data_IF_166489988469
#
_entry.id   IF_166489988469
#
_cell.length_a   1.000
_cell.length_b   1.000
_cell.length_c   1.000
_cell.angle_alpha   90.00
_cell.angle_beta   90.00
_cell.angle_gamma   90.00
#
_symmetry.space_group_name_H-M   'P 1'
#
loop_
_entity.id
_entity.type
_entity.pdbx_description
1 polymer ?
#
# COMPACT_ATOMS: atom_id res chain seq x y z
N UNK A 1 3.17 -25.36 -10.62
CA UNK A 1 3.74 -23.93 -9.57
C UNK A 1 4.22 -23.85 -11.26
N UNK A 2 4.39 -22.30 -11.64
CA UNK A 2 4.84 -21.20 -12.83
C UNK A 2 6.09 -21.08 -12.52
N UNK A 3 7.49 -21.08 -13.54
CA UNK A 3 8.11 -20.87 -13.83
C UNK A 3 8.96 -19.50 -14.20
N UNK A 4 9.41 -18.75 -13.50
CA UNK A 4 10.02 -17.83 -14.09
C UNK A 4 10.95 -17.32 -14.13
N UNK A 5 11.62 -16.11 -14.87
CA UNK A 5 13.24 -15.79 -14.95
C UNK A 5 12.74 -14.25 -14.42
N UNK A 6 14.18 -14.01 -13.62
CA UNK A 6 14.17 -12.15 -13.44
C UNK A 6 15.22 -12.03 -13.60
N UNK A 7 15.31 -10.76 -15.08
CA UNK A 7 16.71 -10.05 -15.51
C UNK A 7 16.68 -8.73 -15.13
N UNK A 8 17.67 -8.55 -14.04
CA UNK A 8 18.60 -7.65 -13.54
C UNK A 8 20.15 -7.31 -13.95
N UNK A 9 20.17 -6.01 -14.68
CA UNK A 9 21.71 -5.65 -14.70
C UNK A 9 22.85 -6.85 -15.19
N UNK A 10 21.43 -7.67 -16.50
CA UNK A 10 22.30 -8.35 -17.07
C UNK A 10 22.22 -9.77 -16.55
N UNK A 11 21.81 -9.90 -15.38
CA UNK A 11 22.07 -11.17 -14.36
C UNK A 11 20.78 -12.00 -14.31
N UNK A 12 20.56 -13.20 -14.86
CA UNK A 12 19.32 -14.22 -15.04
C UNK A 12 19.30 -14.72 -13.49
N UNK A 13 18.12 -14.50 -12.66
CA UNK A 13 17.71 -15.37 -12.20
C UNK A 13 16.78 -16.41 -12.19
N UNK A 14 16.46 -17.84 -11.50
CA UNK A 14 15.34 -18.46 -11.93
C UNK A 14 14.57 -18.62 -10.70
N UNK A 15 12.81 -18.59 -10.85
CA UNK A 15 12.24 -18.95 -9.80
C UNK A 15 11.28 -19.97 -9.81
N UNK A 16 10.07 -19.40 -8.88
CA UNK A 16 8.39 -19.99 -9.15
C UNK A 16 7.61 -19.22 -8.26
N UNK A 17 6.78 -18.86 -9.13
CA UNK A 17 6.01 -18.15 -8.60
C UNK A 17 4.89 -19.11 -7.59
N UNK A 18 5.04 -18.53 -6.91
CA UNK A 18 3.89 -18.93 -5.31
C UNK A 18 2.65 -18.30 -5.68
N UNK A 19 2.48 -17.39 -6.13
CA UNK A 19 0.82 -16.26 -6.10
C UNK A 19 1.64 -15.33 -6.77
N UNK A 20 0.19 -15.04 -7.85
CA UNK A 20 0.13 -13.96 -8.92
C UNK A 20 -1.44 -13.53 -9.13
N UNK A 21 -1.34 -12.18 -8.73
CA UNK A 21 -2.47 -11.66 -9.24
C UNK A 21 -1.78 -10.32 -10.03
N UNK A 22 -2.35 -9.18 -8.88
CA UNK A 22 -1.65 -7.47 -9.19
C UNK A 22 -0.14 -7.29 -8.61
N UNK A 23 -0.12 -7.93 -7.83
CA UNK A 23 1.16 -8.56 -7.40
C UNK A 23 1.84 -9.83 -7.53
N UNK A 24 3.41 -10.26 -7.44
CA UNK A 24 4.15 -11.70 -7.82
C UNK A 24 4.84 -12.44 -6.39
N UNK A 25 4.44 -12.99 -5.67
CA UNK A 25 5.57 -13.91 -4.76
C UNK A 25 6.21 -14.68 -5.94
N UNK A 26 7.29 -14.66 -5.62
CA UNK A 26 8.57 -15.78 -6.17
C UNK A 26 9.62 -16.41 -5.31
N UNK A 27 9.36 -17.31 -5.41
CA UNK A 27 10.69 -18.15 -4.28
C UNK A 27 11.94 -18.40 -6.17
N UNK A 28 13.03 -18.11 -5.29
CA UNK A 28 14.33 -17.97 -6.09
C UNK A 28 15.04 -19.02 -5.53
N UNK A 29 15.55 -19.46 -6.74
CA UNK A 29 16.37 -20.76 -6.29
C UNK A 29 18.38 -20.26 -5.90
N UNK A 30 17.91 -18.83 -5.87
CA UNK A 30 19.18 -18.36 -5.61
C UNK A 30 19.40 -16.72 -4.74
N UNK A 31 19.89 -16.35 -3.72
CA UNK A 31 19.74 -15.17 -3.27
C UNK A 31 20.31 -13.99 -4.28
N UNK A 32 19.14 -13.26 -4.40
CA UNK A 32 19.04 -12.01 -5.28
C UNK A 32 20.38 -10.95 -5.19
N UNK A 33 21.18 -10.23 -6.40
CA UNK A 33 21.75 -9.12 -5.89
C UNK A 33 21.80 -7.62 -6.31
N UNK A 34 19.68 -8.03 -6.40
CA UNK A 34 19.36 -6.92 -6.06
C UNK A 34 18.39 -6.44 -5.14
N UNK A 35 18.07 -4.93 -4.68
CA UNK A 35 17.57 -4.48 -3.38
C UNK A 35 15.87 -4.12 -3.87
N UNK A 36 15.88 -3.52 -2.52
CA UNK A 36 14.31 -2.97 -2.62
C UNK A 36 13.95 -1.67 -3.52
N UNK A 37 13.09 -1.52 -3.88
CA UNK A 37 12.74 -0.54 -5.14
C UNK A 37 13.12 -0.69 -6.67
N UNK A 38 14.62 -1.39 -6.57
CA UNK A 38 15.45 -1.87 -8.08
C UNK A 38 14.22 -2.39 -8.60
N UNK A 39 14.35 -1.70 -10.31
CA UNK A 39 13.66 -2.47 -11.06
C UNK A 39 14.29 -3.81 -11.59
N UNK A 40 13.15 -4.94 -11.53
CA UNK A 40 13.43 -6.35 -12.53
C UNK A 40 12.83 -6.59 -13.52
N UNK A 41 13.38 -6.97 -14.83
CA UNK A 41 12.37 -7.57 -15.57
C UNK A 41 11.78 -8.99 -14.92
N UNK A 42 10.84 -9.27 -15.06
CA UNK A 42 10.21 -10.31 -14.84
C UNK A 42 9.51 -10.83 -16.25
N UNK A 43 10.00 -12.03 -16.77
CA UNK A 43 9.67 -12.73 -17.80
C UNK A 43 9.19 -14.48 -18.28
N UNK A 44 8.76 -14.99 -18.60
CA UNK A 44 8.29 -16.41 -19.13
C UNK A 44 8.57 -16.88 -20.81
N UNK A 45 8.37 -17.45 -21.11
CA UNK A 45 7.30 -17.43 -22.69
C UNK A 45 6.80 -16.90 -23.14
N UNK A 46 5.31 -16.65 -22.26
CA UNK A 46 3.88 -15.86 -22.41
C UNK A 46 4.24 -14.19 -22.57
N UNK A 47 5.08 -13.67 -21.24
CA UNK A 47 5.00 -12.20 -20.88
C UNK A 47 6.28 -12.06 -20.38
N UNK A 48 6.63 -10.41 -20.47
CA UNK A 48 7.65 -9.98 -19.85
C UNK A 48 6.82 -8.36 -19.45
N UNK A 49 7.53 -8.42 -18.33
CA UNK A 49 6.79 -7.34 -17.56
C UNK A 49 7.71 -6.79 -17.02
N UNK A 50 7.92 -5.56 -16.43
CA UNK A 50 9.06 -4.19 -15.68
C UNK A 50 8.24 -4.90 -14.48
N UNK A 51 8.72 -5.33 -13.12
CA UNK A 51 8.32 -4.87 -11.59
C UNK A 51 9.17 -4.34 -10.62
N UNK A 52 8.91 -3.23 -9.45
CA UNK A 52 9.92 -3.02 -8.75
C UNK A 52 10.15 -3.64 -7.83
N UNK A 53 10.85 -3.89 -7.01
CA UNK A 53 10.99 -5.04 -5.75
C UNK A 53 10.54 -4.32 -4.24
N UNK A 54 9.56 -4.88 -3.81
CA UNK A 54 8.99 -4.29 -2.30
C UNK A 54 9.42 -5.37 -1.13
N UNK A 55 9.74 -6.39 -1.58
CA UNK A 55 10.46 -7.04 -0.50
C UNK A 55 11.24 -8.02 -0.99
N UNK A 56 12.63 -8.81 0.08
CA UNK A 56 13.29 -9.47 -0.63
C UNK A 56 13.65 -10.15 1.28
N UNK A 57 13.37 -11.36 0.79
CA UNK A 57 13.63 -12.32 1.96
C UNK A 57 14.65 -13.55 1.70
N UNK A 58 15.15 -14.23 2.57
CA UNK A 58 15.88 -15.68 2.20
C UNK A 58 15.87 -16.03 0.93
N UNK A 59 14.61 -16.31 0.73
CA UNK A 59 14.08 -17.34 -0.58
C UNK A 59 13.09 -16.52 -0.98
N UNK A 60 12.45 -15.65 -0.34
CA UNK A 60 10.99 -15.31 -1.46
C UNK A 60 11.87 -13.57 -1.68
N UNK A 61 10.79 -13.32 -2.74
CA UNK A 61 10.80 -12.29 -3.23
C UNK A 61 9.08 -11.24 -3.54
N UNK A 62 8.77 -10.21 -3.49
CA UNK A 62 7.59 -9.62 -3.39
C UNK A 62 7.98 -8.50 -4.77
N UNK A 63 6.82 -8.88 -5.51
CA UNK A 63 7.33 -7.56 -6.57
C UNK A 63 5.82 -6.76 -7.32
N UNK A 64 5.53 -6.05 -7.49
CA UNK A 64 4.52 -5.34 -7.68
C UNK A 64 4.94 -4.84 -9.53
N UNK A 65 3.91 -4.54 -10.76
CA UNK A 65 4.34 -4.34 -11.40
C UNK A 65 4.75 -2.67 -11.56
N UNK A 66 5.42 -2.14 -12.53
CA UNK A 66 6.50 -0.91 -12.04
C UNK A 66 5.01 0.04 -12.55
N UNK A 67 3.67 -0.12 -13.24
CA UNK A 67 3.05 0.50 -12.60
C UNK A 67 1.61 0.74 -12.45
N UNK A 68 1.88 -0.15 -11.54
CA UNK A 68 0.63 -0.48 -10.16
C UNK A 68 0.49 1.30 -9.65
N UNK A 69 -0.59 1.20 -9.23
CA UNK A 69 -1.37 2.47 -8.57
C UNK A 69 -0.65 2.06 -6.90
N UNK A 70 0.18 1.28 -6.94
CA UNK A 70 0.31 1.10 -5.23
C UNK A 70 1.36 2.44 -4.99
N UNK A 71 2.27 2.30 -6.37
CA UNK A 71 3.02 3.29 -6.43
C UNK A 71 2.90 4.99 -6.46
N UNK A 72 1.36 5.27 -6.86
CA UNK A 72 1.15 6.72 -6.93
C UNK A 72 0.38 6.67 -5.10
N UNK A 73 0.48 5.93 -4.61
CA UNK A 73 0.24 6.45 -3.22
C UNK A 73 1.55 7.32 -2.58
N UNK A 74 1.56 8.27 -2.13
CA UNK A 74 3.00 9.23 -2.07
C UNK A 74 1.82 10.40 -0.98
N UNK A 75 2.45 11.28 -0.01
CA UNK A 75 2.13 12.68 0.07
C UNK A 75 2.13 13.74 -0.85
N UNK A 76 0.31 14.47 -0.62
CA UNK A 76 0.51 15.12 -1.90
C UNK A 76 0.02 16.40 -1.16
N UNK A 77 1.32 17.18 -0.39
CA UNK A 77 0.72 18.45 0.05
C UNK A 77 0.71 19.71 -1.12
N UNK A 78 -0.97 20.13 -1.03
CA UNK A 78 -1.35 21.05 -1.97
C UNK A 78 -2.44 20.82 -2.98
N UNK A 79 -2.74 19.83 -3.06
CA UNK A 79 -3.68 19.35 -4.07
C UNK A 79 -4.74 20.10 -3.89
N UNK A 80 -5.13 21.42 -5.05
CA UNK A 80 -6.39 22.14 -4.37
C UNK A 80 -7.32 20.90 -5.09
N UNK A 81 -8.18 20.85 -4.29
CA UNK A 81 -9.80 20.16 -4.45
C UNK A 81 -10.80 20.45 -5.13
N UNK A 82 -10.29 21.78 -5.95
CA UNK A 82 -11.50 21.92 -6.62
C UNK A 82 -12.21 21.13 -7.92
N UNK A 83 -11.24 20.31 -8.39
CA UNK A 83 -11.82 19.10 -9.25
C UNK A 83 -11.77 17.33 -9.19
N UNK A 84 -11.53 17.30 -7.73
CA UNK A 84 -12.11 15.58 -7.65
C UNK A 84 -13.71 15.33 -7.67
N UNK A 85 -14.29 16.45 -7.51
CA UNK A 85 -16.13 16.09 -7.62
C UNK A 85 -16.31 16.38 -9.33
N UNK A 86 -15.29 16.63 -10.27
CA UNK A 86 -15.84 16.61 -11.58
C UNK A 86 -15.83 15.52 -12.57
N UNK A 87 -16.83 15.02 -13.22
CA UNK A 87 -17.17 14.29 -14.44
C UNK A 87 -16.32 13.39 -15.02
N UNK A 88 -15.19 12.78 -14.64
CA UNK A 88 -14.61 11.46 -15.33
C UNK A 88 -14.64 10.95 -14.06
N UNK A 89 -15.30 9.84 -13.56
CA UNK A 89 -14.88 8.40 -12.84
C UNK A 89 -14.48 7.69 -13.44
N UNK A 90 -12.78 7.78 -13.41
CA UNK A 90 -11.98 6.80 -13.21
C UNK A 90 -11.95 6.14 -12.24
N UNK A 91 -12.26 4.91 -12.49
CA UNK A 91 -12.28 3.92 -10.79
C UNK A 91 -10.81 3.65 -10.57
N UNK A 92 -10.52 4.06 -9.39
CA UNK A 92 -9.39 4.50 -8.44
C UNK A 92 -9.78 3.06 -8.03
N UNK A 93 -8.29 2.10 -7.75
CA UNK A 93 -8.10 1.10 -7.05
C UNK A 93 -8.24 1.37 -5.53
N UNK A 94 -9.25 0.73 -5.24
CA UNK A 94 -8.66 0.84 -3.59
C UNK A 94 -8.34 -0.31 -3.24
N UNK A 95 -7.38 -0.34 -2.09
CA UNK A 95 -6.25 -1.80 -1.64
C UNK A 95 -7.75 -1.94 -0.10
N UNK A 96 -7.96 -3.07 -0.05
CA UNK A 96 -8.07 -3.46 1.67
C UNK A 96 -7.69 -3.47 2.47
N UNK A 97 -7.13 -2.91 3.56
CA UNK A 97 -6.25 -3.37 5.13
C UNK A 97 -7.04 -3.77 5.78
N UNK A 98 -8.13 -3.48 6.35
CA UNK A 98 -8.82 -3.78 7.69
C UNK A 98 -7.81 -3.94 8.95
N UNK A 99 -6.71 -3.29 9.04
CA UNK A 99 -5.97 -3.14 10.64
C UNK A 99 -6.44 -2.11 11.36
N UNK A 100 -5.50 -2.34 12.19
CA UNK A 100 -5.55 -1.12 13.97
C UNK A 100 -4.39 -0.28 13.59
N UNK A 101 -4.41 0.55 14.22
CA UNK A 101 -3.92 2.13 13.82
C UNK A 101 -4.33 3.25 15.11
N UNK A 102 -3.69 4.21 14.84
CA UNK A 102 -4.15 5.22 15.92
C UNK A 102 -4.18 6.70 15.35
N UNK A 103 -5.20 7.39 15.64
CA UNK A 103 -4.70 8.84 15.10
C UNK A 103 -4.41 9.83 16.26
N UNK A 104 -3.66 11.13 16.65
CA UNK A 104 -3.23 11.72 17.55
C UNK A 104 -3.61 13.04 17.13
N UNK A 105 -4.09 14.02 17.31
CA UNK A 105 -4.21 15.32 17.61
C UNK A 105 -4.22 16.17 19.01
N UNK A 106 -3.53 17.20 19.32
CA UNK A 106 -3.26 18.11 20.58
C UNK A 106 -3.47 17.04 21.86
N UNK A 107 -2.47 16.12 21.42
CA UNK A 107 -2.10 15.02 22.65
C UNK A 107 -3.19 13.95 22.78
N UNK A 108 -4.38 14.02 22.25
CA UNK A 108 -5.10 13.10 22.27
C UNK A 108 -4.89 12.44 21.20
N UNK A 109 -4.58 10.89 22.02
CA UNK A 109 -4.37 9.58 20.35
C UNK A 109 -5.54 8.55 20.78
N UNK A 110 -6.34 8.16 19.60
CA UNK A 110 -7.17 8.02 19.19
C UNK A 110 -6.95 6.22 18.59
N UNK A 111 -7.90 5.21 19.09
CA UNK A 111 -7.69 4.08 18.33
C UNK A 111 -8.54 4.10 16.94
N UNK A 112 -8.45 3.79 15.80
CA UNK A 112 -9.18 3.59 14.63
C UNK A 112 -8.65 2.16 13.99
N UNK A 113 -9.91 1.92 13.12
CA UNK A 113 -9.43 0.93 12.40
C UNK A 113 -9.49 1.07 10.44
N UNK A 114 -7.65 0.76 10.28
CA UNK A 114 -7.70 1.50 8.78
C UNK A 114 -8.59 0.35 8.14
N UNK A 115 -9.38 1.25 7.25
CA UNK A 115 -9.80 0.25 6.43
C UNK A 115 -9.50 -0.21 5.07
N UNK A 116 -9.35 1.23 4.11
CA UNK A 116 -8.77 0.82 3.00
C UNK A 116 -8.05 2.06 2.55
N UNK A 117 -7.02 2.04 1.30
CA UNK A 117 -6.16 2.61 0.45
C UNK A 117 -5.95 3.14 -0.55
N UNK A 118 -6.10 4.22 -1.15
CA UNK A 118 -6.10 4.48 -2.92
C UNK A 118 -4.94 5.34 -3.08
N UNK A 119 -4.61 5.48 -4.52
CA UNK A 119 -3.72 6.15 -4.69
C UNK A 119 -4.13 8.30 -4.14
N UNK A 120 -5.58 8.35 -3.93
CA UNK A 120 -6.22 9.88 -3.38
C UNK A 120 -6.33 9.39 -1.99
N UNK A 121 -6.56 8.87 -1.25
CA UNK A 121 -6.63 8.59 -0.01
C UNK A 121 -6.56 7.12 1.05
N UNK A 122 -7.32 7.43 2.11
CA UNK A 122 -7.07 6.74 3.21
C UNK A 122 -7.43 6.75 3.82
N UNK A 123 -8.70 5.79 4.37
CA UNK A 123 -10.07 5.09 4.89
C UNK A 123 -9.62 5.17 6.13
N UNK A 124 -10.38 5.50 7.30
CA UNK A 124 -10.39 5.01 8.61
C UNK A 124 -11.82 4.87 9.58
N UNK A 125 -11.67 3.64 10.28
CA UNK A 125 -12.76 4.20 11.09
C UNK A 125 -13.20 4.34 12.72
N UNK A 126 -13.96 4.72 13.10
CA UNK A 126 -14.11 5.36 14.73
C UNK A 126 -15.22 5.23 15.29
N UNK A 127 -15.49 5.16 16.13
CA UNK A 127 -17.38 4.71 17.01
C UNK A 127 -17.55 6.34 17.62
N UNK A 128 -16.72 7.13 17.26
CA UNK A 128 -17.18 8.88 18.25
C UNK A 128 -16.73 9.98 17.21
N UNK A 129 -17.34 11.13 17.34
CA UNK A 129 -17.58 12.08 16.07
C UNK A 129 -16.47 13.58 16.82
N UNK A 130 -15.37 12.94 17.24
CA UNK A 130 -14.73 13.66 18.09
C UNK A 130 -13.30 14.02 16.95
N UNK A 131 -13.60 13.91 15.51
CA UNK A 131 -12.29 13.85 14.19
C UNK A 131 -12.99 15.36 13.68
N UNK A 132 -12.00 16.11 13.54
CA UNK A 132 -12.58 17.47 12.77
C UNK A 132 -12.10 17.09 11.59
N UNK A 133 -12.47 17.74 10.61
CA UNK A 133 -12.05 17.55 9.35
C UNK A 133 -11.21 19.28 8.68
N UNK A 134 -10.60 19.11 7.85
CA UNK A 134 -9.62 19.81 7.07
C UNK A 134 -7.65 19.60 8.49
N UNK A 135 -8.34 19.26 9.37
CA UNK A 135 -7.09 19.47 10.55
C UNK A 135 -6.02 17.85 10.21
N UNK A 136 -5.02 18.54 10.43
CA UNK A 136 -4.10 17.36 9.98
C UNK A 136 -3.27 16.67 11.22
N UNK A 137 -3.60 15.03 11.70
CA UNK A 137 -3.11 14.25 12.16
C UNK A 137 -2.47 13.68 12.40
N UNK A 138 -1.73 13.74 12.98
CA UNK A 138 -0.64 12.01 13.40
C UNK A 138 -1.15 10.70 13.47
N UNK A 139 -1.01 10.36 12.76
CA UNK A 139 -0.91 8.27 12.02
C UNK A 139 -0.14 7.81 12.44
N UNK A 140 -0.55 6.49 13.44
CA UNK A 140 0.27 5.68 13.55
C UNK A 140 -0.70 4.21 13.04
N UNK A 141 0.31 3.38 11.51
CA UNK A 141 -0.57 1.90 10.94
C UNK A 141 0.40 0.71 12.09
N UNK A 142 -0.67 -0.02 12.60
CA UNK A 142 0.68 -1.21 13.43
C UNK A 142 0.33 -2.19 12.33
N UNK A 143 1.66 -2.84 11.83
CA UNK A 143 2.02 -3.93 10.92
C UNK A 143 3.58 -5.04 11.63
N UNK A 144 2.05 -5.97 12.02
CA UNK A 144 2.61 -7.21 12.92
C UNK A 144 3.92 -6.39 13.72
N UNK A 145 5.04 -6.56 13.47
CA UNK A 145 6.45 -6.38 14.01
C UNK A 145 6.77 -4.78 13.57
N UNK A 146 6.13 -4.23 13.09
CA UNK A 146 6.69 -2.75 12.32
C UNK A 146 5.57 -1.40 12.32
N UNK A 147 5.72 -0.53 12.72
CA UNK A 147 4.67 0.84 12.53
C UNK A 147 5.19 1.47 10.94
N UNK A 148 4.01 2.12 11.20
CA UNK A 148 4.14 3.38 9.81
C UNK A 148 3.43 4.25 10.42
N UNK A 149 4.48 5.20 10.27
CA UNK A 149 3.72 6.76 10.50
C UNK A 149 3.84 8.05 9.29
N UNK A 150 2.44 8.30 9.37
CA UNK A 150 1.88 9.67 8.31
C UNK A 150 1.30 10.49 9.11
N UNK A 151 1.55 11.44 8.24
CA UNK A 151 0.51 12.60 8.96
C UNK A 151 -0.90 12.39 8.03
N UNK A 152 -2.30 12.83 8.07
CA UNK A 152 -3.13 12.78 7.57
C UNK A 152 -4.29 13.69 7.74
N UNK A 153 -4.64 14.66 6.67
CA UNK A 153 -5.81 15.28 6.50
C UNK A 153 -6.87 14.73 6.53
N UNK A 154 -8.17 14.75 6.62
CA UNK A 154 -9.29 14.19 7.28
C UNK A 154 -10.18 15.38 6.27
N UNK A 155 -10.68 14.43 4.97
CA UNK A 155 -11.64 15.31 4.24
C UNK A 155 -12.89 15.66 4.09
N UNK A 156 -13.25 13.95 4.64
CA UNK A 156 -14.64 12.96 4.54
C UNK A 156 -15.21 12.63 5.74
N UNK A 157 -15.82 12.35 6.09
CA UNK A 157 -16.99 11.73 6.65
C UNK A 157 -18.26 10.84 6.04
N UNK A 158 -18.00 9.68 6.17
CA UNK A 158 -19.43 8.76 5.93
C UNK A 158 -20.12 7.76 7.48
N UNK A 159 -21.19 8.64 8.16
CA UNK A 159 -22.12 8.00 9.20
C UNK A 159 -22.29 6.88 8.48
N UNK A 160 -22.00 5.77 9.09
CA UNK A 160 -22.49 4.39 9.51
C UNK A 160 -23.43 3.94 10.62
N UNK A 161 -24.40 3.11 10.57
CA UNK A 161 -24.88 2.84 11.62
C UNK A 161 -24.63 2.82 13.37
N UNK A 162 -23.36 1.94 13.23
CA UNK A 162 -22.21 1.93 14.48
C UNK A 162 -20.96 2.85 14.54
N UNK A 163 -20.59 3.14 13.11
CA UNK A 163 -19.12 3.90 13.11
C UNK A 163 -19.41 4.79 12.14
N UNK A 164 -17.87 5.85 12.27
CA UNK A 164 -18.10 6.61 11.15
C UNK A 164 -16.93 6.53 10.53
N UNK A 165 -16.92 6.15 8.81
CA UNK A 165 -15.93 6.14 8.37
C UNK A 165 -15.52 7.79 7.86
N UNK A 166 -13.96 7.78 8.30
CA UNK A 166 -13.07 9.34 7.75
C UNK A 166 -12.41 8.76 5.91
N UNK A 167 -12.57 9.78 5.50
CA UNK A 167 -11.85 9.63 4.36
C UNK A 167 -10.21 10.86 4.21
N UNK A 168 -9.47 10.44 4.62
CA UNK A 168 -7.83 11.14 4.43
C UNK A 168 -7.21 11.49 3.16
N UNK A 169 -6.44 12.46 3.09
CA UNK A 169 -5.23 12.09 2.57
C UNK A 169 -4.03 12.15 3.15
N UNK A 170 -3.13 11.81 2.46
CA UNK A 170 -1.60 11.41 3.00
C UNK A 170 -1.06 12.60 2.80
N UNK A 171 -1.26 13.81 3.99
CA UNK A 171 -0.33 15.18 4.08
C UNK A 171 1.08 14.77 4.09
N UNK A 172 1.88 14.03 4.78
CA UNK A 172 3.08 13.59 4.88
C UNK A 172 3.50 11.99 5.06
N UNK A 173 4.29 11.32 4.52
CA UNK A 173 5.35 10.40 4.85
C UNK A 173 6.54 10.19 4.41
N UNK A 174 7.04 9.40 5.51
CA UNK A 174 8.73 9.44 5.20
C UNK A 174 9.01 8.07 3.67
N UNK A 175 9.97 8.24 3.17
CA UNK A 175 10.38 7.75 2.50
C UNK A 175 10.65 5.46 2.77
N UNK A 176 10.67 5.89 4.12
CA UNK A 176 10.98 4.79 4.63
C UNK A 176 9.68 3.75 5.29
N UNK A 177 8.84 4.65 5.49
CA UNK A 177 7.46 4.34 5.95
C UNK A 177 6.08 4.16 5.01
N UNK A 178 6.80 5.03 3.78
CA UNK A 178 6.19 5.13 2.14
C UNK A 178 6.05 3.57 1.71
N UNK A 179 7.78 2.88 1.80
CA UNK A 179 8.46 1.52 1.40
C UNK A 179 7.34 0.69 1.96
N UNK A 180 7.45 0.43 3.48
CA UNK A 180 7.09 -0.43 4.72
C UNK A 180 4.97 -0.48 4.10
N UNK A 181 4.99 0.85 3.74
CA UNK A 181 3.25 0.91 3.52
C UNK A 181 2.74 -0.04 2.23
N UNK A 182 3.77 0.43 1.48
CA UNK A 182 3.61 -0.45 -0.24
C UNK A 182 3.43 -1.85 -0.08
N UNK A 183 4.93 -1.99 1.21
CA UNK A 183 5.20 -3.63 1.01
C UNK A 183 3.83 -4.29 2.13
N UNK A 184 3.44 -3.75 3.18
CA UNK A 184 2.37 -4.02 4.09
C UNK A 184 1.02 -3.71 3.27
N UNK A 185 0.57 -3.28 2.44
CA UNK A 185 -0.95 -2.93 1.81
C UNK A 185 -0.71 -4.49 0.56
N UNK A 186 0.56 -4.78 -0.07
CA UNK A 186 0.77 -6.36 -1.21
C UNK A 186 0.06 -7.48 -0.34
N UNK A 187 1.12 -7.04 1.02
CA UNK A 187 1.60 -8.76 1.57
C UNK A 187 -0.40 -8.38 2.69
N UNK A 188 -1.19 -7.95 2.94
CA UNK A 188 -2.15 -8.06 3.62
C UNK A 188 -3.36 -8.34 2.39
N UNK A 189 -3.11 -8.08 1.19
CA UNK A 189 -3.98 -8.73 -0.10
C UNK A 189 -3.53 -9.76 -0.40
N UNK A 190 -2.53 -10.35 -0.18
CA UNK A 190 -1.76 -11.90 -0.47
C UNK A 190 -2.72 -12.30 1.06
N UNK A 191 -2.58 -12.23 2.39
CA UNK A 191 -3.03 -13.04 3.29
C UNK A 191 -4.57 -12.71 2.85
N UNK A 192 -5.19 -12.31 2.55
CA UNK A 192 -6.64 -12.13 2.61
C UNK A 192 -7.03 -12.69 1.89
N UNK A 193 -6.57 -13.07 0.40
CA UNK A 193 -6.73 -14.00 -1.04
C UNK A 193 -6.34 -15.17 -0.78
N UNK A 194 -5.33 -15.74 -0.07
CA UNK A 194 -4.97 -17.34 0.22
C UNK A 194 -5.86 -17.77 1.64
N UNK A 195 -6.87 -16.93 2.32
CA UNK A 195 -7.90 -17.52 3.49
C UNK A 195 -9.04 -17.46 2.87
N UNK A 196 -9.36 -17.73 0.85
CA UNK A 196 -10.81 -18.01 0.45
C UNK A 196 -10.59 -19.24 0.06
#
# INVERSE_FOLDING_TARGET
MKHIQLLHKGKVYHGIIGYEEDFMEIELSTLPAFGLGEKVLCFNFQRRQLSIVLHISKSKVVLAPADSEIFHIEANPGREYGELVGEEQKAVKSYKLNTFGTITEDFKTRAVRISDVSCLSLGFKIDDFTVKLNEVYESTIFCDDETIRMQLIVRYAHIMEKTIRYGSEIHYISPADLNKFRYFIVTQNFKQLMHV
#
